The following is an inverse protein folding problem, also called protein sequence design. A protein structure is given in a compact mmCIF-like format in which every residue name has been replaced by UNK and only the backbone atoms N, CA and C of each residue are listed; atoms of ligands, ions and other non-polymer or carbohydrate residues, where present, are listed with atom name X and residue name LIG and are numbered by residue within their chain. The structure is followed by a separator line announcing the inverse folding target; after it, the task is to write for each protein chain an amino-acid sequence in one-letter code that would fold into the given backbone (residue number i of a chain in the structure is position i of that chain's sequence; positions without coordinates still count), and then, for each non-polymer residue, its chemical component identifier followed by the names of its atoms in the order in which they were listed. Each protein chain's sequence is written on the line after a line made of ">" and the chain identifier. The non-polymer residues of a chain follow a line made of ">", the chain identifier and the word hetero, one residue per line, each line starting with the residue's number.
data_IF_821280592514
#
_entry.id   IF_821280592514
#
_cell.length_a   1.000
_cell.length_b   1.000
_cell.length_c   1.000
_cell.angle_alpha   90.00
_cell.angle_beta   90.00
_cell.angle_gamma   90.00
#
_symmetry.space_group_name_H-M   'P 1'
#
loop_
_entity.id
_entity.type
_entity.pdbx_description
1 polymer ?
#
# COMPACT_ATOMS: atom_id res chain seq x y z
N UNK A 1 1.02 20.39 14.75
CA UNK A 1 1.80 20.06 15.74
C UNK A 1 2.59 18.78 15.24
N UNK A 2 4.04 18.90 15.64
CA UNK A 2 4.52 17.97 15.19
C UNK A 2 4.74 16.33 16.04
N UNK A 3 4.88 15.26 15.19
CA UNK A 3 5.10 14.28 15.75
C UNK A 3 6.04 13.55 15.64
N UNK A 4 6.89 13.44 16.74
CA UNK A 4 8.45 12.14 16.67
C UNK A 4 8.29 10.81 16.87
N UNK A 5 8.39 9.61 16.09
CA UNK A 5 8.34 8.25 16.19
C UNK A 5 9.57 7.84 16.36
N UNK A 6 10.02 7.53 17.34
CA UNK A 6 11.49 6.68 18.25
C UNK A 6 11.56 5.47 17.71
N UNK A 7 12.55 5.09 17.12
CA UNK A 7 12.77 3.40 16.70
C UNK A 7 14.08 3.14 15.94
N UNK A 8 14.01 2.08 15.58
CA UNK A 8 15.11 2.10 14.31
C UNK A 8 14.78 2.27 12.99
N UNK A 9 15.11 3.51 12.59
CA UNK A 9 14.95 3.57 11.10
C UNK A 9 16.02 3.30 10.17
N UNK A 10 15.27 2.94 9.02
CA UNK A 10 15.85 2.25 7.59
C UNK A 10 15.36 3.88 6.62
N UNK A 11 16.39 3.98 5.89
CA UNK A 11 15.73 4.71 4.85
C UNK A 11 16.44 4.64 3.61
N UNK A 12 16.82 5.47 2.34
CA UNK A 12 17.25 5.20 1.25
C UNK A 12 17.79 7.01 0.72
N UNK A 13 19.08 7.16 0.73
CA UNK A 13 19.69 8.52 0.15
C UNK A 13 19.64 8.25 -1.42
N UNK A 14 19.31 6.72 -2.28
CA UNK A 14 19.74 6.53 -3.52
C UNK A 14 18.78 5.55 -3.67
N UNK A 15 19.04 5.12 -4.97
CA UNK A 15 18.57 3.91 -5.69
C UNK A 15 19.49 3.02 -5.05
N UNK A 16 19.22 1.74 -4.38
CA UNK A 16 19.89 1.00 -4.07
C UNK A 16 20.14 -0.32 -5.18
N UNK A 17 19.43 -0.09 -6.42
CA UNK A 17 19.92 -0.97 -7.57
C UNK A 17 21.13 -0.35 -8.29
N UNK A 18 21.09 1.17 -8.54
CA UNK A 18 22.49 1.24 -8.97
C UNK A 18 23.05 1.87 -8.11
N UNK A 19 23.19 2.18 -7.11
CA UNK A 19 24.31 3.06 -6.03
C UNK A 19 24.77 1.71 -5.07
N UNK A 20 23.94 0.47 -4.93
CA UNK A 20 24.40 -0.68 -3.74
C UNK A 20 23.93 -0.28 -2.65
N UNK A 21 24.32 -0.66 -1.90
CA UNK A 21 24.08 -1.40 -0.37
C UNK A 21 24.15 0.25 0.29
N UNK A 22 25.31 1.17 -0.14
CA UNK A 22 25.76 2.69 0.35
C UNK A 22 24.44 3.33 0.51
N UNK A 23 23.61 3.06 -0.45
CA UNK A 23 22.23 4.12 -0.50
C UNK A 23 21.34 3.68 0.95
N UNK A 24 21.46 2.59 1.23
CA UNK A 24 20.92 2.54 2.30
C UNK A 24 21.40 3.25 4.02
N UNK A 25 20.69 3.69 4.94
CA UNK A 25 20.78 4.63 6.13
C UNK A 25 20.53 3.50 6.87
N UNK A 26 20.76 3.27 8.16
CA UNK A 26 20.18 2.34 9.30
C UNK A 26 20.84 3.10 10.70
N UNK A 27 19.43 3.64 10.84
CA UNK A 27 19.72 5.03 12.18
C UNK A 27 18.99 3.72 13.64
N UNK A 28 19.91 2.55 14.23
CA UNK A 28 19.73 2.20 15.65
C UNK A 28 19.06 2.59 16.35
N UNK A 29 18.88 3.80 16.63
CA UNK A 29 17.85 5.14 17.44
C UNK A 29 17.93 6.46 16.68
N UNK A 30 16.86 5.73 15.66
CA UNK A 30 16.55 6.78 14.95
C UNK A 30 14.96 7.29 14.96
N UNK A 31 14.73 8.60 14.60
CA UNK A 31 13.59 9.15 14.60
C UNK A 31 13.17 9.41 13.16
N UNK A 32 11.84 9.51 13.18
CA UNK A 32 11.19 10.05 12.40
C UNK A 32 10.26 11.58 12.65
N UNK A 33 10.09 12.57 12.02
CA UNK A 33 9.61 13.85 12.34
C UNK A 33 8.26 13.69 11.06
N UNK A 34 7.29 13.47 11.79
CA UNK A 34 5.96 14.14 11.00
C UNK A 34 4.93 15.21 11.20
N UNK A 35 4.73 16.30 10.45
CA UNK A 35 3.95 17.34 10.96
C UNK A 35 2.53 17.03 9.33
N UNK A 36 1.39 17.23 10.13
CA UNK A 36 0.74 17.39 9.06
C UNK A 36 0.58 16.21 7.88
N UNK A 37 0.67 14.78 8.11
CA UNK A 37 0.89 13.75 7.02
C UNK A 37 1.96 13.83 6.60
N UNK A 38 3.33 14.69 6.74
CA UNK A 38 4.34 14.82 5.79
C UNK A 38 5.55 14.44 7.12
N UNK A 39 6.44 13.95 6.24
CA UNK A 39 7.76 13.64 6.78
C UNK A 39 8.46 14.97 6.80
N UNK A 40 8.80 15.88 8.14
CA UNK A 40 9.83 16.93 7.91
C UNK A 40 11.33 16.13 7.96
N UNK A 41 11.68 15.33 8.65
CA UNK A 41 13.03 14.78 8.68
C UNK A 41 13.17 13.26 9.57
N UNK A 42 14.18 13.04 9.03
CA UNK A 42 14.64 11.43 9.85
C UNK A 42 16.00 11.70 10.08
N UNK A 43 16.57 10.77 11.15
CA UNK A 43 17.83 10.34 11.27
C UNK A 43 18.07 10.23 12.70
N UNK A 44 18.84 10.43 13.60
CA UNK A 44 19.54 10.68 14.98
C UNK A 44 18.33 10.81 15.59
N UNK A 45 17.99 10.14 17.03
CA UNK A 45 17.10 10.71 17.35
C UNK A 45 16.93 11.85 18.56
N UNK A 46 18.44 11.86 19.07
CA UNK A 46 18.73 12.92 20.19
C UNK A 46 18.70 14.37 19.23
N UNK A 47 18.70 14.33 18.20
CA UNK A 47 19.52 15.63 17.19
C UNK A 47 17.98 16.32 16.77
N UNK A 48 17.10 15.02 16.08
CA UNK A 48 15.47 15.77 15.79
C UNK A 48 14.72 16.05 16.85
N UNK A 49 14.78 15.01 18.52
CA UNK A 49 14.06 15.53 19.58
C UNK A 49 14.44 17.17 20.36
N UNK A 50 15.95 17.24 19.65
CA UNK A 50 16.75 18.56 20.22
C UNK A 50 15.58 19.50 19.55
N UNK A 51 15.80 19.34 17.81
CA UNK A 51 15.21 20.29 16.73
C UNK A 51 13.64 20.25 17.78
N UNK A 52 13.11 19.90 17.82
CA UNK A 52 11.82 19.69 18.11
C UNK A 52 11.08 19.54 19.10
N UNK A 53 11.40 20.20 20.45
CA UNK A 53 11.13 20.03 21.92
C UNK A 53 9.85 20.20 22.16
N UNK A 54 8.93 20.32 21.49
CA UNK A 54 7.41 20.39 21.85
C UNK A 54 6.64 19.78 21.09
N UNK A 55 7.39 18.39 19.92
CA UNK A 55 6.26 17.44 19.45
C UNK A 55 5.93 16.13 20.38
N UNK A 56 4.99 15.58 20.41
CA UNK A 56 4.75 15.09 20.87
C UNK A 56 5.14 13.42 20.42
N UNK A 57 6.06 12.95 21.69
CA UNK A 57 6.64 11.90 21.32
C UNK A 57 6.39 10.29 21.03
N UNK A 58 6.45 9.54 20.23
CA UNK A 58 6.15 8.24 20.18
C UNK A 58 7.43 7.09 20.27
N UNK A 59 7.60 5.98 21.32
CA UNK A 59 9.09 5.37 21.40
C UNK A 59 7.88 4.05 20.89
N UNK A 60 8.90 3.32 19.68
CA UNK A 60 8.71 2.21 19.52
C UNK A 60 10.01 1.75 19.56
N UNK A 61 10.65 1.69 20.40
CA UNK A 61 11.61 0.82 21.19
C UNK A 61 12.60 0.49 19.96
N UNK A 62 13.01 -0.90 19.95
CA UNK A 62 13.64 -1.75 19.34
C UNK A 62 13.07 -2.05 18.08
N UNK A 63 11.67 -1.68 16.98
CA UNK A 63 10.64 -1.63 16.26
C UNK A 63 11.66 -1.01 14.99
N UNK A 64 11.78 -1.38 13.87
CA UNK A 64 12.27 -1.10 12.54
C UNK A 64 10.86 0.06 12.13
N UNK A 65 11.38 1.56 11.79
CA UNK A 65 10.58 2.65 11.03
C UNK A 65 11.02 2.27 9.68
N UNK A 66 10.10 2.22 8.88
CA UNK A 66 10.46 2.34 6.99
C UNK A 66 9.63 2.30 6.85
N UNK A 67 9.55 2.94 5.13
CA UNK A 67 9.14 3.34 4.01
C UNK A 67 7.96 1.88 3.92
N UNK A 68 6.78 2.44 3.92
CA UNK A 68 5.94 1.19 3.55
C UNK A 68 6.27 0.46 2.56
N UNK A 69 5.75 -0.80 2.60
CA UNK A 69 5.95 -1.73 1.19
C UNK A 69 5.31 -1.52 -0.17
N UNK A 70 5.72 -1.78 -1.27
CA UNK A 70 5.28 -1.74 -2.79
C UNK A 70 4.86 -2.54 -3.16
N UNK A 71 3.91 -3.03 -3.42
CA UNK A 71 2.97 -4.43 -3.78
C UNK A 71 3.06 -3.88 -5.86
N UNK A 72 3.83 -4.19 -6.39
CA UNK A 72 4.18 -4.07 -7.64
C UNK A 72 3.24 -4.92 -8.72
N UNK A 73 2.76 -6.02 -8.06
CA UNK A 73 1.58 -7.23 -8.98
C UNK A 73 0.38 -7.91 -8.03
N UNK A 74 -0.33 -7.25 -7.43
CA UNK A 74 -1.34 -7.66 -6.55
C UNK A 74 -2.87 -8.40 -7.65
N UNK A 75 -3.59 -9.29 -7.51
CA UNK A 75 -4.97 -9.48 -8.40
C UNK A 75 -6.04 -9.28 -6.60
N UNK A 76 -6.29 -8.22 -6.32
CA UNK A 76 -7.03 -7.74 -4.82
C UNK A 76 -8.60 -8.87 -4.97
N UNK A 77 -8.74 -8.78 -5.86
CA UNK A 77 -10.30 -9.91 -6.50
C UNK A 77 -9.93 -10.88 -5.82
N UNK A 78 -9.31 -11.75 -5.87
CA UNK A 78 -8.64 -12.90 -5.24
C UNK A 78 -8.55 -12.88 -3.84
N UNK A 79 -8.74 -12.06 -3.09
CA UNK A 79 -8.44 -11.73 -1.27
C UNK A 79 -8.98 -13.18 -0.95
N UNK A 80 -10.05 -13.14 -1.27
CA UNK A 80 -11.36 -14.30 -0.49
C UNK A 80 -10.85 -15.85 -0.98
N UNK A 81 -9.85 -16.03 -2.37
CA UNK A 81 -9.68 -17.10 -2.31
C UNK A 81 -8.07 -17.70 -2.07
N UNK A 82 -7.83 -16.54 -1.33
CA UNK A 82 -6.19 -16.94 -0.39
C UNK A 82 -5.60 -18.36 -0.24
N UNK A 83 -4.57 -18.70 -0.86
CA UNK A 83 -3.85 -20.36 -0.33
C UNK A 83 -4.95 -21.24 -0.93
N UNK A 84 -5.88 -20.83 -1.58
CA UNK A 84 -6.47 -22.31 -1.94
C UNK A 84 -5.53 -23.14 -3.31
N UNK A 85 -5.69 -24.47 -3.17
CA UNK A 85 -4.84 -25.38 -3.68
C UNK A 85 -5.46 -25.54 -5.04
N UNK A 86 -4.26 -25.48 -5.68
CA UNK A 86 -4.61 -26.28 -7.08
C UNK A 86 -3.27 -26.70 -7.61
N UNK A 87 -3.63 -27.85 -8.42
CA UNK A 87 -2.47 -29.03 -8.97
C UNK A 87 -2.06 -28.38 -10.14
N UNK A 88 -2.42 -27.54 -10.83
CA UNK A 88 -2.22 -26.79 -12.03
C UNK A 88 -2.48 -25.73 -12.22
N UNK A 89 -2.10 -24.57 -12.88
CA UNK A 89 -2.95 -23.40 -12.88
C UNK A 89 -3.83 -23.06 -13.65
N UNK A 90 -4.13 -23.62 -14.50
CA UNK A 90 -5.78 -23.80 -15.31
C UNK A 90 -6.44 -24.61 -14.51
N UNK A 91 -6.56 -25.40 -14.06
CA UNK A 91 -7.13 -26.28 -13.03
C UNK A 91 -7.30 -24.84 -11.65
N UNK A 92 -6.72 -23.88 -11.13
CA UNK A 92 -6.94 -23.43 -10.46
C UNK A 92 -7.93 -22.19 -10.69
N UNK A 93 -7.10 -21.54 -12.18
CA UNK A 93 -8.53 -20.25 -12.39
C UNK A 93 -9.77 -20.97 -12.19
N UNK A 94 -10.24 -22.18 -13.17
CA UNK A 94 -11.46 -22.80 -13.57
C UNK A 94 -11.96 -23.08 -11.98
N UNK A 95 -11.59 -23.37 -10.99
CA UNK A 95 -12.21 -23.60 -9.72
C UNK A 95 -12.80 -22.90 -8.84
N UNK A 96 -11.39 -21.84 -8.42
CA UNK A 96 -11.43 -20.55 -7.89
C UNK A 96 -11.45 -19.31 -8.43
N UNK A 97 -10.08 -18.68 -9.53
CA UNK A 97 -10.16 -17.57 -9.78
C UNK A 97 -11.54 -17.21 -10.32
N UNK A 98 -12.19 -18.01 -11.63
CA UNK A 98 -12.98 -17.57 -12.72
C UNK A 98 -14.47 -17.39 -11.59
N UNK A 99 -14.45 -18.01 -10.98
CA UNK A 99 -15.92 -18.19 -10.17
C UNK A 99 -16.07 -17.18 -9.17
N UNK A 100 -15.03 -16.90 -8.33
CA UNK A 100 -14.71 -15.65 -7.55
C UNK A 100 -14.84 -14.95 -8.26
N UNK A 101 -14.25 -14.12 -9.39
CA UNK A 101 -13.93 -12.99 -10.05
C UNK A 101 -15.41 -12.49 -10.08
N UNK A 102 -16.17 -13.83 -11.03
CA UNK A 102 -18.09 -13.42 -11.29
C UNK A 102 -18.53 -12.97 -10.36
N UNK A 103 -18.05 -12.77 -9.02
CA UNK A 103 -18.94 -12.43 -8.02
C UNK A 103 -18.92 -10.62 -7.87
N UNK A 104 -17.93 -10.14 -8.33
CA UNK A 104 -17.98 -8.67 -8.57
C UNK A 104 -18.53 -8.21 -9.89
N UNK A 105 -19.52 -8.86 -9.95
CA UNK A 105 -20.64 -8.19 -10.88
C UNK A 105 -21.64 -7.49 -9.84
N UNK A 106 -21.79 -7.91 -8.39
CA UNK A 106 -22.26 -7.41 -7.35
C UNK A 106 -21.40 -6.18 -6.97
N UNK A 107 -22.31 -5.25 -6.91
CA UNK A 107 -21.68 -4.41 -6.13
C UNK A 107 -21.01 -4.15 -4.53
N UNK A 108 -22.24 -4.73 -4.36
CA UNK A 108 -21.93 -5.24 -2.83
C UNK A 108 -20.76 -5.88 -2.47
N UNK A 109 -21.00 -6.69 -3.18
CA UNK A 109 -19.40 -7.87 -2.63
C UNK A 109 -18.51 -7.15 -3.19
N UNK A 110 -18.27 -6.53 -4.36
CA UNK A 110 -16.64 -5.68 -5.00
C UNK A 110 -16.27 -5.04 -3.78
N UNK A 111 -17.55 -4.07 -3.24
CA UNK A 111 -16.89 -2.88 -1.88
C UNK A 111 -16.47 -3.67 -0.94
N UNK A 112 -17.04 -5.05 -0.56
CA UNK A 112 -16.46 -5.73 1.00
C UNK A 112 -15.05 -6.31 0.52
N UNK A 113 -15.04 -7.00 -0.45
CA UNK A 113 -13.32 -7.19 -1.03
C UNK A 113 -12.81 -6.32 -0.85
N UNK A 114 -13.26 -4.87 -1.78
CA UNK A 114 -11.81 -4.12 -1.34
C UNK A 114 -11.62 -3.58 -0.31
N UNK A 115 -12.42 -3.04 0.95
CA UNK A 115 -12.08 -2.67 1.87
C UNK A 115 -11.47 -3.99 2.96
N UNK A 116 -11.82 -4.96 2.74
CA UNK A 116 -11.17 -6.37 3.42
C UNK A 116 -9.53 -6.41 2.71
N UNK A 117 -9.53 -6.18 1.55
CA UNK A 117 -7.76 -6.77 1.08
C UNK A 117 -7.70 -5.29 1.17
N UNK A 118 -7.57 -3.77 1.46
CA UNK A 118 -6.81 -2.93 2.17
C UNK A 118 -6.79 -2.87 3.29
N UNK A 119 -7.47 -3.28 4.47
CA UNK A 119 -7.34 -3.39 5.29
C UNK A 119 -6.03 -4.46 5.45
N UNK A 120 -6.13 -6.07 4.94
CA UNK A 120 -4.81 -6.39 4.74
C UNK A 120 -3.79 -5.93 4.15
N UNK A 121 -3.37 -4.75 3.43
CA UNK A 121 -2.76 -4.70 2.57
C UNK A 121 -1.73 -3.64 3.81
N UNK A 122 -2.27 -2.49 4.65
CA UNK A 122 -2.21 -1.75 5.43
C UNK A 122 -1.53 -2.73 6.88
N UNK A 123 -2.43 -3.40 6.92
CA UNK A 123 -2.14 -4.19 8.32
C UNK A 123 -0.52 -5.06 8.23
N UNK A 124 -0.42 -5.48 7.08
CA UNK A 124 1.01 -5.80 6.11
C UNK A 124 2.29 -4.72 6.07
N UNK A 125 2.01 -3.61 5.94
CA UNK A 125 2.92 -2.70 6.14
C UNK A 125 2.99 -2.54 4.18
N UNK A 126 1.94 -2.79 3.09
CA UNK A 126 1.81 -2.69 2.29
C UNK A 126 0.89 -0.79 2.05
N UNK A 127 1.44 0.13 1.50
CA UNK A 127 1.19 1.47 1.34
C UNK A 127 0.87 1.88 -0.60
N UNK A 128 1.42 1.10 -1.52
CA UNK A 128 1.60 1.40 -2.73
C UNK A 128 1.37 0.00 -3.00
N UNK A 129 0.11 0.06 -4.32
CA UNK A 129 0.15 -1.41 -5.06
C UNK A 129 -0.06 -0.67 -6.45
N UNK A 130 -0.23 -1.78 -7.16
CA UNK A 130 -0.36 -2.21 -8.54
C UNK A 130 -1.25 -3.18 -8.32
N UNK A 131 -3.17 -2.46 -8.49
CA UNK A 131 -3.54 -4.15 -8.73
C UNK A 131 -4.55 -4.45 -9.41
N UNK A 132 -4.64 -5.33 -10.29
CA UNK A 132 -5.27 -6.38 -11.42
C UNK A 132 -6.54 -6.35 -10.63
N UNK A 133 -8.21 -5.99 -11.15
CA UNK A 133 -9.21 -5.79 -11.31
C UNK A 133 -9.89 -7.01 -11.77
N UNK A 134 -11.43 -6.98 -11.89
CA UNK A 134 -12.03 -8.07 -12.82
C UNK A 134 -12.70 -7.59 -13.97
N UNK A 135 -13.26 -8.46 -14.84
CA UNK A 135 -13.69 -7.57 -16.11
C UNK A 135 -15.25 -6.94 -15.75
N UNK A 136 -15.67 -6.93 -14.06
CA UNK A 136 -16.53 -5.86 -14.22
C UNK A 136 -16.10 -4.52 -14.02
N UNK A 137 -16.79 -3.45 -13.98
CA UNK A 137 -16.31 -2.42 -14.12
C UNK A 137 -16.70 -2.06 -12.17
N UNK A 138 -17.20 -2.68 -11.64
CA UNK A 138 -17.80 -2.34 -10.33
C UNK A 138 -16.70 -2.69 -9.44
N UNK A 139 -15.90 -3.89 -9.92
CA UNK A 139 -14.56 -4.23 -9.41
C UNK A 139 -13.91 -2.92 -9.01
N UNK A 140 -13.18 -1.91 -10.19
CA UNK A 140 -12.38 -0.86 -10.38
C UNK A 140 -13.42 0.43 -9.12
N UNK A 141 -14.47 0.35 -9.98
CA UNK A 141 -15.30 1.56 -8.73
C UNK A 141 -14.95 1.41 -7.69
N UNK A 142 -15.36 -0.09 -6.82
CA UNK A 142 -15.71 -0.67 -5.42
C UNK A 142 -13.92 0.00 -4.97
N UNK A 143 -13.00 -0.73 -5.75
CA UNK A 143 -11.39 -0.42 -5.27
C UNK A 143 -11.21 1.15 -4.83
N UNK A 144 -11.83 1.86 -5.92
CA UNK A 144 -11.15 3.54 -5.74
C UNK A 144 -11.97 3.98 -4.76
N UNK A 145 -13.13 3.99 -4.62
CA UNK A 145 -14.34 3.63 -3.54
C UNK A 145 -13.82 4.15 -2.30
N UNK A 146 -13.31 2.32 -2.15
CA UNK A 146 -12.69 2.23 -0.43
C UNK A 146 -11.33 2.77 -0.43
N UNK A 147 -10.64 3.23 -1.58
CA UNK A 147 -8.95 3.50 -1.22
C UNK A 147 -9.80 5.14 -0.99
N UNK A 148 -10.41 5.72 -1.44
CA UNK A 148 -10.61 7.50 -1.31
C UNK A 148 -11.20 7.51 0.59
N UNK A 149 -11.95 6.63 0.67
CA UNK A 149 -12.41 6.82 1.71
C UNK A 149 -11.57 6.46 2.92
N UNK A 150 -10.82 5.61 2.70
CA UNK A 150 -9.70 5.43 3.41
C UNK A 150 -9.16 6.31 4.08
N UNK A 151 -8.23 7.05 2.84
CA UNK A 151 -7.63 8.31 2.48
C UNK A 151 -8.03 9.51 2.16
N UNK A 152 -9.58 9.31 2.24
CA UNK A 152 -9.89 11.21 1.80
C UNK A 152 -10.30 11.95 3.08
N UNK A 153 -9.83 11.39 4.53
CA UNK A 153 -9.48 11.85 5.86
C UNK A 153 -8.48 12.72 5.81
N UNK A 154 -7.76 12.47 4.38
CA UNK A 154 -6.31 13.08 4.00
C UNK A 154 -6.16 14.00 3.04
N UNK A 155 -7.53 14.69 3.10
CA UNK A 155 -7.41 15.01 1.30
C UNK A 155 -6.76 16.20 1.12
N UNK A 156 -5.43 17.02 2.02
CA UNK A 156 -4.86 17.80 1.41
C UNK A 156 -3.18 17.37 1.88
N UNK A 157 -3.23 16.01 2.27
CA UNK A 157 -1.67 16.43 2.28
C UNK A 157 -0.56 14.54 2.65
N UNK A 158 -1.38 13.90 2.56
CA UNK A 158 -1.54 12.42 2.14
C UNK A 158 -1.19 11.81 0.76
N UNK A 159 -1.15 12.82 -0.31
CA UNK A 159 -1.08 11.80 -1.42
C UNK A 159 0.12 11.51 -2.23
N UNK A 160 1.16 11.62 -1.63
CA UNK A 160 2.64 11.17 -1.37
C UNK A 160 2.72 9.69 -1.04
N UNK A 161 2.12 9.28 -0.37
CA UNK A 161 2.46 7.82 0.82
C UNK A 161 1.61 7.22 -0.09
N UNK A 162 0.76 6.67 -0.89
CA UNK A 162 0.12 5.35 -1.30
C UNK A 162 -0.26 6.18 -2.71
N UNK A 163 0.34 5.37 -3.40
CA UNK A 163 0.18 5.63 -5.22
C UNK A 163 -0.87 3.97 -5.56
N UNK A 164 -2.12 4.06 -5.97
CA UNK A 164 -2.30 2.74 -6.17
C UNK A 164 -3.09 2.84 -7.78
N UNK A 165 -2.47 2.05 -8.78
CA UNK A 165 -2.60 1.84 -9.67
C UNK A 165 -3.64 0.31 -9.92
N UNK A 166 -4.72 0.82 -10.66
CA UNK A 166 -5.49 -0.84 -10.75
C UNK A 166 -5.58 -0.91 -12.39
N UNK A 167 -5.37 -1.94 -12.54
CA UNK A 167 -5.36 -2.71 -13.97
C UNK A 167 -6.51 -3.54 -14.26
N UNK A 168 -7.28 -3.14 -15.30
CA UNK A 168 -8.76 -4.60 -15.58
C UNK A 168 -7.79 -5.01 -16.50
N UNK A 169 -8.33 -6.71 -15.87
CA UNK A 169 -7.89 -7.46 -17.14
C UNK A 169 -8.46 -7.83 -17.76
N UNK A 170 -7.86 -7.46 -19.14
CA UNK A 170 -8.58 -7.84 -20.34
C UNK A 170 -8.66 -9.21 -21.01
N UNK A 171 -9.49 -9.78 -20.45
CA UNK A 171 -9.74 -11.44 -21.59
C UNK A 171 -10.57 -11.07 -22.87
N UNK A 172 -10.08 -10.86 -23.73
CA UNK A 172 -10.42 -11.27 -25.04
C UNK A 172 -11.15 -9.83 -25.87
N UNK A 173 -11.08 -8.66 -25.64
CA UNK A 173 -11.38 -7.67 -26.72
C UNK A 173 -10.45 -6.66 -26.39
N UNK A 174 -9.66 -6.18 -27.89
CA UNK A 174 -9.52 -5.52 -28.44
C UNK A 174 -9.88 -3.90 -27.85
N UNK A 175 -9.21 -2.97 -27.34
CA UNK A 175 -9.79 -1.84 -26.94
C UNK A 175 -10.52 -1.14 -25.93
N UNK A 176 -9.89 -1.13 -24.92
CA UNK A 176 -10.05 0.33 -24.23
C UNK A 176 -9.00 0.55 -22.92
N UNK A 177 -8.59 1.60 -23.04
CA UNK A 177 -6.95 2.06 -22.17
C UNK A 177 -7.45 1.64 -20.73
N UNK A 178 -6.35 1.34 -19.81
CA UNK A 178 -6.01 1.32 -18.61
C UNK A 178 -6.03 2.91 -18.01
N UNK A 179 -6.80 3.31 -17.19
CA UNK A 179 -6.74 4.55 -15.94
C UNK A 179 -5.92 4.10 -15.10
N UNK A 180 -4.72 4.68 -15.26
CA UNK A 180 -3.68 5.19 -14.57
C UNK A 180 -3.86 6.26 -13.69
N UNK A 181 -4.64 6.28 -12.53
CA UNK A 181 -4.36 7.31 -11.67
C UNK A 181 -3.01 7.03 -10.92
N UNK A 182 -2.36 8.27 -11.11
CA UNK A 182 -1.19 8.74 -10.40
C UNK A 182 -1.16 9.85 -9.26
#
# INVERSE_FOLDING_TARGET
>A
MSDILLGQVLSFDADPFTAGLQAARHETRGAVVVENGKILAHGPADALRAAHPTARVTDYGKCLISAGFIDAHVHYPQTAIIASWGKRLIDWLNSYTFPEEMRFADPAYAAQISNRYLDLALAHGTTSMCSYATIHPQSVEAFFTAAAALFGGLENEVHSAIKVAVFREMLGSSQQHGRVAI
#
